data_IF_240198450551
#
_entry.id   IF_240198450551
#
_cell.length_a   1.000
_cell.length_b   1.000
_cell.length_c   1.000
_cell.angle_alpha   90.00
_cell.angle_beta   90.00
_cell.angle_gamma   90.00
#
_symmetry.space_group_name_H-M   'P 1'
#
loop_
_entity.id
_entity.type
_entity.pdbx_description
1 polymer ?
#
# COMPACT_ATOMS: atom_id res chain seq x y z
N UNK A 1 -63.89 30.11 -10.02
CA UNK A 1 -64.02 29.67 -8.65
C UNK A 1 -64.09 27.89 -8.37
N UNK A 2 -62.85 27.15 -8.81
CA UNK A 2 -63.03 25.75 -8.85
C UNK A 2 -63.57 25.52 -7.57
N UNK A 3 -64.75 24.61 -7.74
CA UNK A 3 -65.03 23.58 -6.36
C UNK A 3 -64.42 22.66 -5.62
N UNK A 4 -63.91 23.28 -4.41
CA UNK A 4 -62.77 22.75 -3.76
C UNK A 4 -62.85 21.08 -4.17
N UNK A 5 -64.05 20.40 -3.58
CA UNK A 5 -64.72 18.96 -4.13
C UNK A 5 -63.83 18.54 -5.37
N UNK A 6 -63.46 19.14 -6.47
CA UNK A 6 -63.03 18.89 -7.26
C UNK A 6 -61.89 19.28 -7.82
N UNK A 7 -60.91 20.30 -7.01
CA UNK A 7 -59.77 20.18 -6.93
C UNK A 7 -59.44 19.21 -6.41
N UNK A 8 -59.16 18.25 -5.36
CA UNK A 8 -59.40 17.03 -4.51
C UNK A 8 -59.38 16.20 -5.10
N UNK A 9 -60.66 15.91 -6.01
CA UNK A 9 -60.23 14.68 -6.97
C UNK A 9 -59.45 14.76 -7.92
N UNK A 10 -59.17 16.07 -8.66
CA UNK A 10 -57.93 16.67 -9.75
C UNK A 10 -56.49 15.81 -8.89
N UNK A 11 -56.47 16.16 -7.57
CA UNK A 11 -55.04 15.66 -7.06
C UNK A 11 -54.92 14.07 -6.50
N UNK A 12 -56.47 13.79 -6.03
CA UNK A 12 -56.28 12.08 -5.84
C UNK A 12 -55.94 11.56 -7.29
N UNK A 13 -56.68 11.97 -8.55
CA UNK A 13 -56.41 10.80 -9.87
C UNK A 13 -55.12 11.78 -10.80
N UNK A 14 -54.45 12.33 -9.95
CA UNK A 14 -53.04 12.88 -10.71
C UNK A 14 -52.42 12.29 -9.87
N UNK A 15 -51.47 11.25 -11.58
CA UNK A 15 -50.64 9.93 -11.09
C UNK A 15 -48.66 10.84 -11.15
N UNK A 16 -49.13 12.36 -11.74
CA UNK A 16 -47.96 12.90 -11.96
C UNK A 16 -46.62 13.48 -11.02
N UNK A 17 -47.74 13.15 -9.44
CA UNK A 17 -47.17 13.04 -8.16
C UNK A 17 -46.16 11.74 -7.93
N UNK A 18 -46.77 10.60 -8.67
CA UNK A 18 -45.43 9.59 -8.54
C UNK A 18 -44.48 9.36 -8.82
N UNK A 19 -43.95 10.48 -10.45
CA UNK A 19 -42.36 10.11 -10.72
C UNK A 19 -41.96 11.11 -9.93
N UNK A 20 -41.85 12.13 -8.91
CA UNK A 20 -41.75 12.93 -8.15
C UNK A 20 -41.22 12.55 -6.80
N UNK A 21 -42.83 11.11 -6.06
CA UNK A 21 -42.07 10.34 -5.05
C UNK A 21 -40.88 9.22 -5.08
N UNK A 22 -40.89 8.70 -6.52
CA UNK A 22 -39.91 8.08 -7.40
C UNK A 22 -38.30 8.58 -7.09
N UNK A 23 -38.70 9.80 -7.68
CA UNK A 23 -37.03 10.77 -8.09
C UNK A 23 -36.76 10.84 -6.70
N UNK A 24 -37.23 11.52 -5.41
CA UNK A 24 -36.72 11.74 -4.06
C UNK A 24 -35.99 10.36 -3.27
N UNK A 25 -37.18 9.10 -3.96
CA UNK A 25 -36.65 8.01 -3.25
C UNK A 25 -35.08 7.90 -3.88
N UNK A 26 -35.15 7.26 -5.05
CA UNK A 26 -34.04 6.79 -5.94
C UNK A 26 -32.96 7.72 -6.14
N UNK A 27 -33.05 9.00 -6.25
CA UNK A 27 -31.86 9.44 -6.35
C UNK A 27 -31.07 9.72 -4.85
N UNK A 28 -31.21 9.64 -3.98
CA UNK A 28 -30.30 9.70 -2.61
C UNK A 28 -29.56 8.34 -2.72
N UNK A 29 -30.25 6.91 -3.10
CA UNK A 29 -30.06 5.99 -3.44
C UNK A 29 -28.70 5.90 -4.34
N UNK A 30 -28.95 6.65 -5.68
CA UNK A 30 -27.84 7.09 -6.55
C UNK A 30 -26.86 7.11 -6.48
N UNK A 31 -27.13 8.79 -5.15
CA UNK A 31 -26.18 9.47 -5.01
C UNK A 31 -25.45 8.52 -4.04
N UNK A 32 -25.33 7.58 -3.18
CA UNK A 32 -25.18 6.92 -2.15
C UNK A 32 -23.90 5.59 -3.16
N UNK A 33 -24.68 5.21 -4.03
CA UNK A 33 -23.75 4.23 -4.75
C UNK A 33 -22.66 4.71 -6.02
N UNK A 34 -22.70 6.07 -5.93
CA UNK A 34 -21.96 6.95 -6.76
C UNK A 34 -20.59 6.80 -6.08
N UNK A 35 -21.38 7.42 -4.96
CA UNK A 35 -20.16 7.91 -3.37
C UNK A 35 -19.23 5.95 -3.30
N UNK A 36 -19.93 5.34 -3.10
CA UNK A 36 -19.59 3.88 -3.22
C UNK A 36 -18.27 3.27 -4.23
N UNK A 37 -19.09 3.26 -5.24
CA UNK A 37 -17.99 2.99 -6.22
C UNK A 37 -17.07 4.07 -6.41
N UNK A 38 -17.01 5.20 -6.11
CA UNK A 38 -15.87 6.18 -6.22
C UNK A 38 -15.09 5.96 -4.83
N UNK A 39 -15.46 5.56 -4.07
CA UNK A 39 -14.06 5.00 -2.60
C UNK A 39 -13.62 3.82 -2.92
N UNK A 40 -14.43 3.12 -3.38
CA UNK A 40 -13.77 1.30 -3.43
C UNK A 40 -12.32 2.29 -5.04
N UNK A 41 -12.90 2.14 -6.06
CA UNK A 41 -11.98 2.94 -7.37
C UNK A 41 -10.92 3.74 -6.85
N UNK A 42 -10.95 4.53 -5.60
CA UNK A 42 -10.02 5.27 -5.31
C UNK A 42 -8.94 4.16 -3.95
N UNK A 43 -9.36 3.30 -3.34
CA UNK A 43 -8.84 2.40 -2.81
C UNK A 43 -7.98 1.59 -3.27
N UNK A 44 -8.76 1.15 -4.58
CA UNK A 44 -7.66 0.35 -5.70
C UNK A 44 -6.47 0.93 -6.22
N UNK A 45 -7.03 2.26 -6.96
CA UNK A 45 -5.88 3.63 -7.02
C UNK A 45 -4.88 3.17 -6.33
N UNK A 46 -5.15 3.26 -4.68
CA UNK A 46 -3.63 3.99 -3.99
C UNK A 46 -3.15 3.19 -3.91
N UNK A 47 -3.52 1.74 -3.18
CA UNK A 47 -2.80 -0.03 -3.50
C UNK A 47 -2.55 0.13 -5.03
N UNK A 48 -2.96 -0.10 -5.99
CA UNK A 48 -1.83 -0.12 -7.38
C UNK A 48 -0.73 0.91 -7.76
N UNK A 49 -0.91 2.13 -7.19
CA UNK A 49 -0.11 3.40 -6.47
C UNK A 49 1.91 3.16 -5.97
N UNK A 50 0.66 2.60 -4.20
CA UNK A 50 1.44 1.80 -3.50
C UNK A 50 2.40 1.16 -3.73
N UNK A 51 1.69 0.00 -4.43
CA UNK A 51 2.77 -1.26 -4.99
C UNK A 51 3.47 -1.04 -5.89
N UNK A 52 2.90 0.02 -6.79
CA UNK A 52 3.85 0.19 -8.18
C UNK A 52 5.21 1.39 -7.62
N UNK A 53 5.22 2.02 -6.37
CA UNK A 53 6.17 2.68 -5.98
C UNK A 53 6.85 1.77 -5.32
N UNK A 54 6.33 0.24 -4.18
CA UNK A 54 7.15 -0.23 -3.78
C UNK A 54 8.18 -1.08 -4.49
N UNK A 55 7.63 -1.51 -5.88
CA UNK A 55 8.45 -2.34 -7.08
C UNK A 55 9.85 -1.61 -7.85
N UNK A 56 9.07 -0.10 -7.62
CA UNK A 56 10.36 0.84 -7.96
C UNK A 56 11.50 1.21 -7.54
N UNK A 57 11.04 1.23 -6.02
CA UNK A 57 12.30 0.91 -4.92
C UNK A 57 13.17 -0.02 -4.99
N UNK A 58 12.39 -1.44 -4.92
CA UNK A 58 12.89 -2.26 -5.06
C UNK A 58 14.20 -2.70 -6.32
N UNK A 59 13.63 -2.09 -6.92
CA UNK A 59 14.27 -2.49 -8.69
C UNK A 59 15.51 -1.03 -8.30
N UNK A 60 15.44 -0.04 -7.84
CA UNK A 60 16.67 1.09 -7.66
C UNK A 60 17.39 0.34 -6.77
N UNK A 61 16.89 -0.32 -6.01
CA UNK A 61 18.07 -0.74 -4.61
C UNK A 61 18.40 -2.02 -5.44
N UNK A 62 18.25 -2.85 -6.23
CA UNK A 62 18.48 -4.00 -7.03
C UNK A 62 19.66 -3.88 -7.75
N UNK A 63 19.63 -2.88 -8.11
CA UNK A 63 20.57 -2.48 -9.64
C UNK A 63 22.08 -1.66 -8.98
N UNK A 64 21.69 -1.60 -7.43
CA UNK A 64 23.45 -0.88 -6.74
C UNK A 64 24.71 -1.69 -7.31
N UNK A 65 25.50 -1.09 -7.90
CA UNK A 65 27.05 -2.12 -7.76
C UNK A 65 28.04 -1.73 -7.25
N UNK A 66 28.03 -0.64 -5.84
CA UNK A 66 28.58 -0.87 -4.67
C UNK A 66 27.79 -0.79 -3.44
N UNK A 67 28.22 -0.29 -1.96
CA UNK A 67 28.17 -0.33 -1.10
C UNK A 67 27.43 0.97 -0.58
N UNK A 68 25.80 0.91 -0.24
CA UNK A 68 25.36 1.94 -0.52
C UNK A 68 24.95 2.70 1.18
N UNK A 69 25.45 3.95 0.70
CA UNK A 69 25.54 5.25 1.96
C UNK A 69 23.84 4.98 2.92
N UNK A 70 23.55 5.31 4.17
CA UNK A 70 22.57 5.92 4.85
C UNK A 70 21.48 6.26 4.12
N UNK A 71 21.94 7.89 3.40
CA UNK A 71 21.38 8.23 2.19
C UNK A 71 20.62 7.90 1.67
N UNK A 72 20.73 6.91 0.67
CA UNK A 72 20.29 6.52 -0.50
C UNK A 72 19.21 5.38 0.46
N UNK A 73 19.02 5.13 1.75
CA UNK A 73 18.25 4.38 2.05
C UNK A 73 16.66 6.22 2.06
N UNK A 74 17.23 6.93 2.80
CA UNK A 74 16.53 8.21 2.92
C UNK A 74 15.84 8.42 1.30
N UNK A 75 16.78 8.65 0.09
CA UNK A 75 16.71 9.07 -0.65
C UNK A 75 15.37 8.41 -1.20
N UNK A 76 15.10 6.69 -0.90
CA UNK A 76 14.50 6.04 -1.45
C UNK A 76 13.19 5.97 -1.31
N UNK A 77 12.84 6.51 0.09
CA UNK A 77 11.56 7.01 1.08
C UNK A 77 11.32 8.19 0.25
N UNK A 78 12.20 9.26 -0.28
CA UNK A 78 11.65 10.38 -0.60
C UNK A 78 11.08 9.80 -1.98
N UNK A 79 12.04 9.09 -3.01
CA UNK A 79 10.92 8.33 -4.17
C UNK A 79 10.13 8.27 -3.95
N UNK A 80 9.52 7.03 -2.88
CA UNK A 80 8.46 6.36 -2.72
C UNK A 80 7.10 7.69 -2.65
N UNK A 81 7.33 8.40 -1.59
CA UNK A 81 6.26 9.74 -1.21
C UNK A 81 6.44 10.38 -2.29
N UNK A 82 7.04 10.75 -3.16
CA UNK A 82 7.29 11.39 -4.61
C UNK A 82 5.62 10.61 -5.71
N UNK A 83 5.78 9.51 -5.75
CA UNK A 83 4.78 8.76 -6.07
C UNK A 83 3.82 8.39 -5.94
N UNK A 84 3.53 8.58 -4.55
CA UNK A 84 2.37 8.60 -3.45
C UNK A 84 1.44 9.91 -4.21
N UNK A 85 0.48 9.45 -3.38
CA UNK A 85 -0.86 10.59 -3.70
C UNK A 85 -0.15 11.57 -2.54
N UNK A 86 -0.57 12.87 -2.61
CA UNK A 86 -0.54 14.02 -1.47
C UNK A 86 -0.77 13.59 -0.15
N UNK A 87 -0.02 13.66 0.51
CA UNK A 87 -0.35 14.04 2.16
C UNK A 87 -0.20 11.96 2.28
N UNK A 88 0.33 11.51 1.79
CA UNK A 88 0.39 10.03 1.78
C UNK A 88 2.00 9.95 2.62
N UNK A 89 2.33 9.35 3.25
CA UNK A 89 3.87 9.22 4.29
C UNK A 89 3.77 7.45 3.57
N UNK A 90 5.03 7.02 3.40
CA UNK A 90 5.82 5.83 2.83
C UNK A 90 6.54 5.22 4.79
N UNK A 91 6.20 4.44 4.87
CA UNK A 91 7.24 3.82 6.09
C UNK A 91 7.89 2.61 5.56
N UNK A 92 9.84 2.67 5.49
CA UNK A 92 9.98 1.63 5.16
C UNK A 92 10.93 0.96 5.27
N UNK A 93 11.22 -0.01 5.42
CA UNK A 93 12.26 -1.42 5.61
C UNK A 93 12.71 -1.95 4.38
N UNK A 94 14.56 -1.74 4.54
CA UNK A 94 14.90 -2.70 3.98
C UNK A 94 16.02 -3.73 4.91
N UNK A 95 15.84 -5.42 4.35
CA UNK A 95 16.63 -6.24 4.74
C UNK A 95 17.27 -6.91 3.83
N UNK A 96 18.33 -7.26 3.93
CA UNK A 96 19.43 -7.79 3.34
C UNK A 96 19.76 -9.22 4.23
N UNK A 97 19.58 -10.44 3.06
CA UNK A 97 19.42 -11.48 3.91
C UNK A 97 19.91 -12.40 2.80
N UNK A 98 20.77 -13.47 3.69
CA UNK A 98 21.59 -14.91 3.12
C UNK A 98 21.11 -15.62 3.65
N UNK A 99 21.13 -17.13 2.78
CA UNK A 99 20.68 -18.42 3.76
C UNK A 99 21.78 -18.91 4.24
N UNK A 100 21.74 -19.41 5.55
CA UNK A 100 22.40 -19.86 6.26
C UNK A 100 22.76 -21.13 6.26
N UNK A 101 23.77 -22.58 5.50
CA UNK A 101 23.73 -23.85 5.55
C UNK A 101 23.95 -24.34 6.77
N UNK A 102 24.84 -23.73 7.71
CA UNK A 102 25.29 -24.33 9.04
C UNK A 102 24.35 -24.26 9.82
N UNK A 103 23.45 -23.20 9.76
CA UNK A 103 22.17 -23.17 10.50
C UNK A 103 20.85 -23.51 9.77
N UNK A 104 20.54 -23.80 8.78
CA UNK A 104 19.52 -24.25 7.88
C UNK A 104 18.53 -22.98 8.19
N UNK A 105 18.71 -21.65 8.24
CA UNK A 105 17.91 -20.80 7.66
C UNK A 105 18.02 -19.48 7.56
N UNK A 106 17.48 -18.57 7.39
CA UNK A 106 17.85 -16.91 6.84
C UNK A 106 18.11 -16.71 7.67
N UNK A 107 19.22 -15.76 7.24
CA UNK A 107 19.84 -14.80 8.38
C UNK A 107 19.99 -13.37 8.02
N UNK A 108 19.36 -12.67 8.79
CA UNK A 108 19.91 -11.31 8.62
C UNK A 108 21.23 -10.73 8.39
N UNK A 109 21.65 -10.25 7.37
CA UNK A 109 23.22 -9.30 6.83
C UNK A 109 23.04 -7.96 7.74
N UNK A 110 22.13 -7.12 7.32
CA UNK A 110 21.82 -6.05 7.60
C UNK A 110 19.95 -5.64 8.10
N UNK A 111 19.27 -4.85 8.56
CA UNK A 111 18.15 -4.09 9.07
C UNK A 111 18.40 -3.17 9.07
N UNK A 112 17.42 -1.70 7.82
CA UNK A 112 17.58 -0.65 8.05
C UNK A 112 15.75 0.05 7.65
N UNK A 113 15.58 1.14 8.58
CA UNK A 113 14.22 1.98 8.08
C UNK A 113 14.61 3.09 8.32
N UNK A 114 14.14 3.58 7.22
CA UNK A 114 14.22 5.45 6.80
C UNK A 114 13.50 6.31 8.09
N UNK A 115 14.13 7.28 9.12
CA UNK A 115 13.84 7.77 9.96
C UNK A 115 13.11 6.89 11.53
N UNK A 116 13.78 5.79 11.49
CA UNK A 116 13.14 4.19 12.48
C UNK A 116 11.84 4.09 12.17
N UNK A 117 11.11 4.39 11.02
CA UNK A 117 9.69 4.36 11.06
C UNK A 117 9.09 2.95 11.04
N UNK A 118 9.76 1.68 10.63
CA UNK A 118 9.34 0.28 11.23
C UNK A 118 10.31 -0.22 12.12
N UNK A 119 10.43 -0.94 12.73
CA UNK A 119 11.50 -1.82 13.56
C UNK A 119 12.19 -2.84 12.88
N UNK A 120 13.44 -2.70 13.13
CA UNK A 120 14.26 -3.79 12.37
C UNK A 120 14.24 -4.67 12.22
N UNK A 121 14.51 -6.11 11.15
CA UNK A 121 14.36 -7.42 11.40
C UNK A 121 15.78 -7.45 11.82
N UNK A 122 15.35 -8.65 12.74
CA UNK A 122 16.62 -9.39 13.57
C UNK A 122 16.17 -10.76 12.64
N UNK A 123 17.92 -11.73 12.66
CA UNK A 123 17.40 -13.31 12.67
C UNK A 123 16.69 -13.81 12.52
N UNK A 124 15.95 -13.99 14.59
CA UNK A 124 14.95 -14.37 14.54
C UNK A 124 13.66 -14.05 14.52
N UNK A 125 13.62 -12.11 14.11
CA UNK A 125 12.06 -12.20 14.07
C UNK A 125 11.71 -12.15 12.31
N UNK A 126 13.27 -12.50 11.54
CA UNK A 126 12.71 -12.49 10.03
C UNK A 126 12.21 -14.22 9.67
N UNK A 127 12.50 -15.11 11.02
CA UNK A 127 11.64 -16.39 10.99
C UNK A 127 10.08 -16.15 10.54
N UNK A 128 9.63 -15.41 11.30
CA UNK A 128 7.97 -14.97 11.21
C UNK A 128 8.03 -14.83 9.38
N UNK A 129 8.42 -14.61 9.01
CA UNK A 129 8.07 -14.15 7.17
C UNK A 129 8.86 -14.94 6.63
N UNK A 130 9.62 -16.17 6.94
CA UNK A 130 10.65 -16.73 6.13
C UNK A 130 10.09 -17.29 5.08
N UNK A 131 8.64 -17.64 5.38
CA UNK A 131 7.88 -18.76 4.74
C UNK A 131 7.19 -17.86 2.63
N UNK A 132 7.72 -16.41 3.37
CA UNK A 132 7.65 -15.28 1.78
C UNK A 132 8.58 -15.61 1.32
N UNK A 133 9.81 -15.87 1.58
CA UNK A 133 11.14 -15.49 1.20
C UNK A 133 10.87 -16.84 0.08
N UNK A 134 12.10 -16.78 -0.85
CA UNK A 134 12.03 -17.78 -2.01
C UNK A 134 13.38 -18.76 -1.20
N UNK A 135 13.14 -19.52 -1.75
CA UNK A 135 14.38 -20.54 -1.43
C UNK A 135 16.00 -19.92 -2.43
N UNK A 136 17.20 -20.12 -1.58
CA UNK A 136 17.91 -19.26 -2.77
C UNK A 136 19.34 -20.24 -1.93
N UNK A 137 20.37 -20.54 -2.78
CA UNK A 137 21.58 -20.49 -2.66
C UNK A 137 22.16 -20.34 -2.00
N UNK A 138 23.22 -21.19 -0.78
CA UNK A 138 23.81 -20.36 -0.19
C UNK A 138 24.86 -18.97 -0.73
N UNK A 139 25.23 -19.07 -1.21
CA UNK A 139 26.09 -18.00 -2.03
C UNK A 139 25.13 -16.69 -2.29
N UNK A 140 24.08 -16.93 -2.31
CA UNK A 140 23.17 -15.72 -2.81
C UNK A 140 22.46 -14.97 -1.60
N UNK A 141 22.35 -13.86 -1.90
CA UNK A 141 21.72 -13.18 -1.40
C UNK A 141 20.44 -12.34 -1.94
N UNK A 142 18.69 -11.48 -0.73
CA UNK A 142 18.29 -11.15 -0.74
C UNK A 142 17.74 -9.75 -0.32
N UNK A 143 17.01 -9.01 -1.03
CA UNK A 143 16.87 -7.48 -0.24
C UNK A 143 15.52 -7.75 -0.04
N UNK A 144 14.80 -7.84 0.81
CA UNK A 144 13.52 -7.61 1.46
C UNK A 144 13.16 -5.88 1.63
N UNK A 145 12.31 -5.67 0.28
CA UNK A 145 11.66 -4.01 0.87
C UNK A 145 10.24 -4.38 1.36
N UNK A 146 10.32 -3.56 2.31
CA UNK A 146 8.52 -3.68 3.07
C UNK A 146 8.05 -2.54 3.50
N UNK A 147 7.12 -2.05 2.89
CA UNK A 147 6.29 -0.78 2.62
C UNK A 147 5.06 -0.54 3.54
N UNK A 148 5.20 0.32 4.07
CA UNK A 148 3.28 0.65 4.93
C UNK A 148 2.83 2.16 4.48
N UNK A 149 2.07 1.49 3.77
CA UNK A 149 1.40 3.51 3.53
C UNK A 149 -0.08 3.43 4.38
N UNK A 150 -0.40 4.32 5.06
CA UNK A 150 -1.31 4.46 5.91
C UNK A 150 -2.57 5.32 4.51
N UNK A 151 -3.52 4.57 4.65
CA UNK A 151 -4.82 5.01 3.55
C UNK A 151 -6.11 5.14 4.55
N UNK A 152 -6.70 6.41 4.26
CA UNK A 152 -7.82 6.49 5.18
C UNK A 152 -8.80 6.90 3.45
N UNK A 153 -9.92 5.73 3.70
CA UNK A 153 -10.74 6.60 2.63
C UNK A 153 -11.54 7.76 2.75
N UNK A 154 -12.25 8.60 1.22
CA UNK A 154 -12.86 9.85 1.59
C UNK A 154 -13.87 9.68 2.12
N UNK A 155 -14.68 8.38 1.83
CA UNK A 155 -16.38 8.15 2.02
C UNK A 155 -16.30 7.00 2.81
N UNK A 156 -16.84 7.22 4.20
CA UNK A 156 -17.43 5.76 4.70
C UNK A 156 -18.01 4.73 4.27
N UNK A 157 -18.08 4.22 3.29
CA UNK A 157 -19.33 3.28 2.73
C UNK A 157 -19.41 2.05 2.74
N UNK A 158 -18.93 1.74 3.99
CA UNK A 158 -18.98 0.32 4.72
C UNK A 158 -18.01 -0.11 4.08
N UNK A 159 -16.42 0.33 4.24
CA UNK A 159 -15.01 0.43 4.51
C UNK A 159 -14.39 0.33 5.85
N UNK A 160 -13.53 0.22 6.00
CA UNK A 160 -12.84 0.30 7.07
C UNK A 160 -12.00 1.92 7.31
N UNK A 161 -12.17 2.37 8.46
CA UNK A 161 -12.15 4.19 9.08
C UNK A 161 -10.29 4.21 8.36
N UNK A 162 -9.66 2.91 8.49
CA UNK A 162 -8.16 3.34 8.27
C UNK A 162 -7.56 2.39 7.40
N UNK A 163 -6.71 2.07 6.39
CA UNK A 163 -5.62 0.93 6.25
C UNK A 163 -4.26 1.19 5.97
N UNK A 164 -3.78 0.09 6.26
CA UNK A 164 -2.27 0.38 5.64
C UNK A 164 -2.08 -0.43 4.71
N UNK A 165 -1.92 0.08 3.36
CA UNK A 165 -1.35 -0.30 2.24
C UNK A 165 0.08 -1.13 2.67
N UNK A 166 0.51 -2.41 3.02
CA UNK A 166 1.70 -3.24 3.38
C UNK A 166 2.01 -3.91 2.08
N UNK A 167 3.09 -3.62 1.34
CA UNK A 167 3.43 -4.34 0.15
C UNK A 167 5.23 -4.77 0.94
N UNK A 168 5.46 -6.40 0.67
CA UNK A 168 6.83 -7.21 0.83
C UNK A 168 7.46 -7.88 -0.55
N UNK A 169 8.35 -7.19 -0.92
CA UNK A 169 9.08 -7.64 -2.30
C UNK A 169 10.60 -8.07 -1.78
N UNK A 170 10.60 -9.36 -2.28
CA UNK A 170 11.62 -9.84 -2.79
C UNK A 170 12.78 -9.40 -3.38
N UNK A 171 14.06 -8.77 -3.43
CA UNK A 171 14.20 -8.89 -5.00
C UNK A 171 15.64 -9.13 -4.47
N UNK A 172 16.10 -10.03 -5.85
CA UNK A 172 17.94 -9.99 -6.03
C UNK A 172 18.80 -9.17 -6.34
N UNK A 173 19.74 -8.86 -6.02
CA UNK A 173 20.94 -7.74 -6.22
C UNK A 173 21.19 -8.11 -7.84
N UNK A 174 21.60 -7.77 -8.96
CA UNK A 174 21.64 -7.51 -10.01
C UNK A 174 23.27 -7.51 -10.64
N UNK A 175 23.86 -6.71 -9.63
CA UNK A 175 25.79 -6.85 -10.04
C UNK A 175 26.44 -6.96 -8.56
N UNK A 176 25.82 -7.36 -8.20
CA UNK A 176 26.89 -7.54 -6.45
C UNK A 176 25.93 -9.28 -6.39
N UNK A 177 26.76 -9.97 -5.29
CA UNK A 177 26.43 -11.02 -4.58
C UNK A 177 25.48 -10.77 -2.93
N UNK A 178 26.29 -9.64 -2.78
CA UNK A 178 25.32 -9.14 -1.68
C UNK A 178 25.13 -7.53 -1.59
N UNK A 179 24.39 -6.77 -1.17
CA UNK A 179 24.18 -5.42 -0.79
C UNK A 179 24.24 -5.69 0.09
N UNK A 180 25.72 -4.26 0.56
CA UNK A 180 26.28 -3.98 1.70
C UNK A 180 25.60 -2.43 2.21
N UNK A 181 25.62 -2.08 3.58
CA UNK A 181 25.98 -0.76 4.18
C UNK A 181 27.29 -0.25 4.23
N UNK A 182 27.44 0.99 4.03
CA UNK A 182 28.75 1.49 4.23
C UNK A 182 29.39 1.54 5.66
N UNK A 183 27.83 1.48 6.70
CA UNK A 183 28.43 1.70 8.27
C UNK A 183 27.97 0.18 8.79
N UNK A 184 28.30 -0.87 8.39
CA UNK A 184 27.76 -1.49 8.82
C UNK A 184 28.51 -2.91 8.11
N UNK A 185 29.35 -4.23 9.04
CA UNK A 185 30.05 -4.56 8.48
C UNK A 185 29.08 -6.06 7.95
N UNK A 186 29.84 -6.32 6.44
CA UNK A 186 28.38 -7.06 5.73
C UNK A 186 29.62 -8.39 5.38
N UNK A 187 29.26 -9.54 6.81
CA UNK A 187 29.33 -10.69 7.02
C UNK A 187 28.40 -11.99 6.79
#
# INVERSE_FOLDING_TARGET
MIPFKKALRRFRDDESGLLMAEFVITLPMLIWVFMALFAYWDVFRSMNTAQKAAYSVADLISRQNNDIPLTFLDGMQSVMEYILPPAQTARLRFTSVKWSVPNNRFEVIWSRSPGNALPQLTTTTLQTVASRIPMMAATDSVVLVESSVPYTPVFNVGLAASYNLDEFIVTRPRFLSKICLQSVSCV
#
